data_IF_035100811392
#
_entry.id   IF_035100811392
#
_cell.length_a   1.000
_cell.length_b   1.000
_cell.length_c   1.000
_cell.angle_alpha   90.00
_cell.angle_beta   90.00
_cell.angle_gamma   90.00
#
_symmetry.space_group_name_H-M   'P 1'
#
loop_
_entity.id
_entity.type
_entity.pdbx_description
1 polymer ?
#
# COMPACT_ATOMS: atom_id res chain seq x y z
N UNK A 1 -7.99 13.12 -24.11
CA UNK A 1 -6.70 12.46 -23.32
C UNK A 1 -6.13 13.02 -22.59
N UNK A 2 -5.92 13.15 -21.30
CA UNK A 2 -5.15 13.82 -20.38
C UNK A 2 -4.47 13.12 -19.02
N UNK A 3 -3.10 13.28 -18.70
CA UNK A 3 -2.32 12.82 -18.21
C UNK A 3 -1.51 13.67 -17.63
N UNK A 4 -1.80 13.82 -16.04
CA UNK A 4 -1.41 14.10 -14.92
C UNK A 4 -0.49 13.42 -14.28
N UNK A 5 0.53 13.81 -14.12
CA UNK A 5 1.56 13.10 -13.12
C UNK A 5 2.22 14.50 -12.02
N UNK A 6 2.07 14.36 -10.87
CA UNK A 6 2.38 15.46 -10.47
C UNK A 6 3.73 14.94 -9.02
N UNK A 7 4.10 13.76 -9.71
CA UNK A 7 5.09 13.13 -8.65
C UNK A 7 6.61 13.22 -9.41
N UNK A 8 7.90 13.62 -8.57
CA UNK A 8 9.13 13.79 -9.41
C UNK A 8 9.69 11.73 -9.64
N UNK A 9 10.25 11.70 -10.60
CA UNK A 9 10.62 10.30 -10.74
C UNK A 9 11.22 9.47 -9.39
N UNK A 10 11.93 10.16 -8.89
CA UNK A 10 12.61 9.63 -7.42
C UNK A 10 11.68 9.32 -6.51
N UNK A 11 10.27 10.49 -6.12
CA UNK A 11 9.45 10.24 -5.65
C UNK A 11 8.65 9.17 -5.63
N UNK A 12 7.94 8.94 -7.10
CA UNK A 12 7.01 8.00 -7.59
C UNK A 12 7.80 6.41 -7.42
N UNK A 13 9.62 6.47 -7.82
CA UNK A 13 10.16 5.14 -7.58
C UNK A 13 10.26 5.02 -5.83
N UNK A 14 10.80 5.68 -4.95
CA UNK A 14 10.68 5.37 -3.97
C UNK A 14 8.92 4.99 -3.42
N UNK A 15 7.90 5.53 -3.45
CA UNK A 15 6.96 5.78 -3.28
C UNK A 15 6.12 3.93 -3.80
N UNK A 16 6.30 3.48 -5.29
CA UNK A 16 6.11 2.38 -5.73
C UNK A 16 6.94 1.16 -5.13
N UNK A 17 8.17 1.66 -4.32
CA UNK A 17 8.63 0.51 -3.04
C UNK A 17 8.41 0.35 -2.03
N UNK A 18 7.75 1.29 -1.33
CA UNK A 18 7.30 1.12 -0.20
C UNK A 18 6.18 0.28 0.12
N UNK A 19 4.95 0.78 -1.35
CA UNK A 19 4.07 0.07 -1.98
C UNK A 19 4.17 -1.30 -2.51
N UNK A 20 5.23 -1.81 -3.07
CA UNK A 20 5.90 -3.28 -3.23
C UNK A 20 5.99 -4.23 -2.06
N UNK A 21 6.91 -3.26 -1.10
CA UNK A 21 7.22 -3.98 0.44
C UNK A 21 6.14 -4.62 1.45
N UNK A 22 5.17 -2.76 1.21
CA UNK A 22 3.96 -3.65 2.15
C UNK A 22 2.72 -4.69 1.47
N UNK A 23 3.21 -4.62 0.08
CA UNK A 23 2.67 -5.74 -0.45
C UNK A 23 2.99 -6.86 -0.19
N UNK A 24 4.86 -7.25 -0.15
CA UNK A 24 5.07 -8.37 0.23
C UNK A 24 4.82 -9.11 1.57
N UNK A 25 4.77 -8.23 2.97
CA UNK A 25 4.69 -7.74 3.91
C UNK A 25 3.29 -8.46 4.12
N UNK A 26 1.91 -7.97 3.80
CA UNK A 26 0.46 -8.42 3.16
C UNK A 26 0.37 -9.93 3.04
N UNK A 27 1.25 -10.73 1.85
CA UNK A 27 1.42 -11.79 1.40
C UNK A 27 1.60 -13.01 2.60
N UNK A 28 2.92 -12.51 3.17
CA UNK A 28 3.72 -12.95 4.32
C UNK A 28 3.05 -12.95 5.74
N UNK A 29 2.19 -12.17 6.04
CA UNK A 29 1.71 -11.94 7.03
C UNK A 29 0.02 -12.84 7.02
N UNK A 30 -0.50 -12.63 5.39
CA UNK A 30 -1.69 -14.06 5.26
C UNK A 30 -1.37 -15.31 5.21
N UNK A 31 0.05 -16.12 4.71
CA UNK A 31 0.37 -16.81 5.17
C UNK A 31 0.65 -17.52 6.46
N UNK A 32 1.44 -16.34 6.97
CA UNK A 32 1.28 -16.91 9.00
C UNK A 32 0.04 -17.06 9.56
N UNK A 33 -1.14 -16.12 9.11
CA UNK A 33 -2.83 -16.56 9.79
C UNK A 33 -3.20 -17.60 9.43
N UNK A 34 -2.83 -18.49 8.46
CA UNK A 34 -2.93 -19.85 8.29
C UNK A 34 -2.52 -20.70 9.30
N UNK A 35 -1.56 -20.27 10.40
CA UNK A 35 -0.84 -21.05 11.25
C UNK A 35 -1.47 -20.95 11.61
N UNK A 36 -2.15 -21.90 12.82
CA UNK A 36 -2.97 -22.37 14.19
C UNK A 36 -2.08 -21.34 15.88
N UNK A 37 -1.72 -20.37 15.46
CA UNK A 37 -1.03 -19.56 16.35
C UNK A 37 -2.24 -18.76 17.43
N UNK A 38 -2.59 -19.15 18.15
CA UNK A 38 -3.19 -18.61 19.21
C UNK A 38 -3.12 -16.58 19.60
N UNK A 39 -1.91 -16.99 20.15
CA UNK A 39 -1.03 -15.29 20.14
C UNK A 39 -1.08 -14.63 18.95
N UNK A 40 -0.65 -14.89 17.80
CA UNK A 40 -0.98 -14.44 16.91
C UNK A 40 -2.20 -13.70 15.67
N UNK A 41 -3.67 -14.49 16.11
CA UNK A 41 -4.53 -14.18 15.65
C UNK A 41 -4.76 -12.95 15.24
N UNK A 42 -4.69 -12.35 16.48
CA UNK A 42 -5.39 -10.49 16.66
C UNK A 42 -4.19 -9.62 16.76
N UNK A 43 -3.06 -9.85 16.42
CA UNK A 43 -1.95 -9.16 15.74
C UNK A 43 -2.11 -8.93 14.64
N UNK A 44 -1.90 -10.47 13.66
CA UNK A 44 -2.04 -10.44 12.34
C UNK A 44 -3.58 -9.86 11.77
N UNK A 45 -4.37 -10.17 12.04
CA UNK A 45 -5.77 -9.65 11.86
C UNK A 45 -5.29 -8.17 11.67
N UNK A 46 -4.86 -7.33 12.94
CA UNK A 46 -5.18 -6.32 12.73
C UNK A 46 -3.82 -5.38 11.66
N UNK A 47 -3.13 -6.31 11.35
CA UNK A 47 -1.84 -6.04 10.53
C UNK A 47 -2.46 -5.96 9.01
N UNK A 48 -2.95 -7.27 8.87
CA UNK A 48 -3.96 -7.73 7.83
C UNK A 48 -4.50 -6.78 7.49
N UNK A 49 -4.95 -5.91 8.13
CA UNK A 49 -6.16 -5.01 8.10
C UNK A 49 -5.41 -3.79 7.33
N UNK A 50 -4.52 -3.49 8.17
CA UNK A 50 -4.13 -1.55 7.09
C UNK A 50 -3.24 -2.08 6.81
N UNK A 51 -2.70 -3.58 6.08
CA UNK A 51 -1.71 -3.53 4.57
C UNK A 51 -3.14 -3.96 3.97
N UNK A 52 -4.59 -4.18 3.76
CA UNK A 52 -5.22 -4.41 2.91
C UNK A 52 -5.77 -2.83 2.42
N UNK A 53 -5.52 -2.22 3.41
CA UNK A 53 -6.11 -0.51 2.88
C UNK A 53 -5.04 0.00 1.64
N UNK A 54 -3.31 -0.67 1.87
CA UNK A 54 -3.04 -0.50 1.04
C UNK A 54 -2.42 -1.32 -0.84
N UNK A 55 -3.62 -2.19 -0.49
CA UNK A 55 -3.92 -3.14 -1.67
C UNK A 55 -4.20 -2.69 -3.11
N UNK A 56 -5.21 -1.76 -3.16
CA UNK A 56 -5.53 -1.14 -4.57
C UNK A 56 -4.42 -0.65 -4.87
N UNK A 57 -3.48 0.44 -4.22
CA UNK A 57 -2.60 1.64 -4.65
C UNK A 57 -1.59 0.24 -5.07
N UNK A 58 -1.05 -0.66 -4.63
CA UNK A 58 -0.05 -1.60 -4.72
C UNK A 58 -0.81 -2.31 -6.08
N UNK A 59 -1.84 -2.65 -6.33
CA UNK A 59 -2.06 -3.55 -7.75
C UNK A 59 -2.07 -2.24 -8.80
N UNK A 60 -2.73 -0.96 -8.33
CA UNK A 60 -2.00 0.04 -9.74
C UNK A 60 -0.96 -0.06 -10.22
N UNK A 61 -0.30 0.13 -9.07
CA UNK A 61 1.44 0.30 -9.53
C UNK A 61 2.10 -0.75 -10.10
N UNK A 62 1.72 -2.16 -9.94
CA UNK A 62 1.64 -3.27 -10.56
C UNK A 62 1.57 -3.22 -11.76
N UNK A 63 0.16 -2.85 -12.15
CA UNK A 63 -0.13 -2.42 -13.44
C UNK A 63 0.08 -1.02 -13.87
N UNK A 64 1.10 -0.62 -13.95
CA UNK A 64 0.78 1.42 -14.23
C UNK A 64 0.99 1.25 -15.43
N UNK A 65 1.66 0.19 -16.19
CA UNK A 65 2.11 0.33 -17.61
C UNK A 65 1.09 0.03 -18.41
N UNK A 66 0.11 -1.07 -18.06
CA UNK A 66 -0.96 -1.13 -18.84
C UNK A 66 -1.87 0.02 -18.32
N UNK A 67 -2.20 0.24 -17.09
CA UNK A 67 -2.88 1.29 -17.32
C UNK A 67 -2.70 2.36 -18.14
N UNK A 68 -1.48 3.30 -18.24
CA UNK A 68 -0.94 4.21 -19.69
C UNK A 68 -1.06 3.77 -20.88
N UNK A 69 -0.58 2.27 -20.86
CA UNK A 69 -0.67 1.96 -22.13
C UNK A 69 -2.50 1.91 -22.81
N UNK A 70 -3.29 1.58 -22.16
CA UNK A 70 -5.00 1.27 -22.25
C UNK A 70 -5.57 2.05 -21.51
N UNK A 71 -5.45 3.54 -21.92
CA UNK A 71 -6.05 4.91 -20.92
C UNK A 71 -7.70 4.66 -21.41
N UNK A 72 -8.20 4.58 -22.78
CA UNK A 72 -9.48 4.61 -23.13
C UNK A 72 -10.66 3.23 -21.97
N UNK A 73 -9.69 2.01 -21.38
CA UNK A 73 -10.13 1.06 -20.61
C UNK A 73 -9.85 1.40 -19.09
N UNK A 74 -9.33 2.14 -18.77
CA UNK A 74 -8.79 2.42 -17.47
C UNK A 74 -8.76 3.88 -16.69
N UNK A 75 -9.03 4.57 -17.80
CA UNK A 75 -8.91 6.23 -17.88
C UNK A 75 -10.36 6.72 -17.64
N UNK A 76 -10.48 7.60 -16.70
CA UNK A 76 -11.83 8.16 -16.82
C UNK A 76 -12.98 8.61 -17.41
N UNK A 77 -13.86 8.11 -17.88
CA UNK A 77 -14.53 8.90 -19.13
C UNK A 77 -16.19 9.58 -18.21
N UNK A 78 -16.31 11.10 -18.39
CA UNK A 78 -17.62 11.99 -18.40
C UNK A 78 -16.39 12.78 -17.31
N UNK A 79 -17.25 13.33 -16.61
CA UNK A 79 -17.26 14.30 -15.13
C UNK A 79 -16.98 13.66 -13.80
N UNK A 80 -15.82 13.92 -13.32
CA UNK A 80 -15.59 13.33 -12.18
C UNK A 80 -15.20 14.36 -11.45
N UNK A 81 -16.11 14.91 -10.03
CA UNK A 81 -15.03 15.51 -8.91
C UNK A 81 -14.63 14.73 -7.78
N UNK A 82 -12.94 15.20 -7.69
CA UNK A 82 -12.49 14.28 -6.49
C UNK A 82 -12.92 15.04 -5.23
N UNK A 83 -12.42 14.27 -4.03
CA UNK A 83 -12.53 15.19 -3.19
C UNK A 83 -11.79 15.86 -2.02
N UNK A 84 -10.53 16.36 -3.29
CA UNK A 84 -9.65 17.37 -3.02
C UNK A 84 -10.29 18.79 -4.32
N UNK A 85 -11.14 18.07 -4.41
CA UNK A 85 -11.81 19.69 -5.72
C UNK A 85 -11.16 19.45 -7.01
N UNK A 86 -10.56 18.43 -7.69
CA UNK A 86 -9.94 18.77 -8.72
C UNK A 86 -11.37 17.76 -9.79
N UNK A 87 -11.77 18.66 -9.68
CA UNK A 87 -12.54 18.22 -11.44
C UNK A 87 -12.04 17.92 -12.81
N UNK A 88 -12.39 16.57 -13.49
CA UNK A 88 -12.38 16.17 -15.08
C UNK A 88 -13.71 16.46 -15.52
N UNK A 89 -13.86 16.74 -16.73
CA UNK A 89 -14.53 16.96 -17.53
C UNK A 89 -14.94 16.59 -18.68
N UNK A 90 -15.57 16.32 -19.73
CA UNK A 90 -15.19 15.88 -21.04
C UNK A 90 -14.31 15.25 -21.30
N UNK A 91 -13.53 14.73 -21.04
CA UNK A 91 -12.20 13.97 -21.68
C UNK A 91 -12.57 12.54 -21.74
N UNK A 92 -12.15 11.77 -22.58
CA UNK A 92 -12.72 10.34 -23.12
C UNK A 92 -10.78 9.79 -22.59
N UNK A 93 -10.08 8.62 -21.48
CA UNK A 93 -9.88 8.49 -20.99
C UNK A 93 -8.75 9.23 -20.37
N UNK A 94 -9.34 10.22 -19.09
CA UNK A 94 -8.73 10.84 -18.44
C UNK A 94 -7.89 10.12 -17.29
N UNK A 95 -6.44 10.55 -16.97
CA UNK A 95 -5.70 9.51 -15.94
C UNK A 95 -4.85 10.19 -15.40
N UNK A 96 -4.88 10.27 -14.26
CA UNK A 96 -3.74 11.13 -13.00
C UNK A 96 -3.21 10.15 -11.58
N UNK A 97 -2.26 10.67 -11.69
CA UNK A 97 -1.37 10.35 -10.46
C UNK A 97 -0.80 11.33 -9.80
N UNK A 98 -1.84 11.84 -8.67
CA UNK A 98 -1.11 13.32 -7.82
C UNK A 98 -1.15 13.01 -7.10
N UNK A 99 -0.28 13.40 -5.81
CA UNK A 99 -0.22 13.81 -4.86
C UNK A 99 -0.75 15.12 -4.24
N UNK A 100 -1.63 15.33 -2.99
CA UNK A 100 -2.03 16.67 -2.77
C UNK A 100 -2.12 16.67 -1.30
N UNK A 101 -0.49 17.27 -0.11
CA UNK A 101 -0.82 16.73 0.91
C UNK A 101 0.03 15.22 1.22
N UNK A 102 -0.86 14.89 1.69
CA UNK A 102 -0.33 13.15 2.20
C UNK A 102 -1.12 12.38 1.89
N UNK A 103 -2.04 12.64 0.55
CA UNK A 103 -3.13 12.29 -0.09
C UNK A 103 -2.93 11.79 -1.50
N UNK A 104 -2.63 10.75 -2.01
CA UNK A 104 -2.39 10.32 -3.48
C UNK A 104 -3.52 10.02 -3.82
N UNK A 105 -3.89 10.62 -5.17
CA UNK A 105 -4.95 10.81 -6.08
C UNK A 105 -4.70 9.86 -7.51
N UNK A 106 -5.39 8.76 -7.27
CA UNK A 106 -5.30 8.08 -8.91
C UNK A 106 -6.35 7.55 -9.27
N UNK A 107 -6.27 6.85 -10.49
CA UNK A 107 -6.87 6.55 -11.53
C UNK A 107 -7.37 5.04 -12.03
N UNK A 108 -8.08 4.20 -11.82
CA UNK A 108 -8.03 2.51 -11.72
C UNK A 108 -9.09 2.26 -12.19
N UNK A 109 -8.89 1.59 -13.27
CA UNK A 109 -10.62 1.24 -13.96
C UNK A 109 -11.71 1.91 -13.89
N UNK A 110 -11.61 3.30 -14.40
CA UNK A 110 -12.91 4.15 -14.17
C UNK A 110 -13.08 5.03 -13.47
N UNK A 111 -12.23 4.46 -11.66
CA UNK A 111 -12.57 4.86 -10.78
C UNK A 111 -11.54 5.89 -10.44
N UNK A 112 -11.87 7.14 -9.85
CA UNK A 112 -11.09 7.95 -9.03
C UNK A 112 -10.92 7.23 -7.58
N UNK A 113 -9.53 7.20 -7.03
CA UNK A 113 -9.57 6.40 -5.56
C UNK A 113 -8.51 7.36 -5.37
N UNK A 114 -8.29 7.24 -4.01
CA UNK A 114 -7.72 8.15 -2.89
C UNK A 114 -7.11 7.15 -1.41
N UNK A 115 -5.79 7.26 -1.18
CA UNK A 115 -4.66 6.34 -0.70
C UNK A 115 -3.89 7.60 0.28
N UNK A 116 -4.24 7.61 1.51
CA UNK A 116 -3.43 8.24 2.31
C UNK A 116 -1.56 7.90 2.46
N UNK A 117 -0.42 8.13 1.64
CA UNK A 117 0.31 7.82 1.80
C UNK A 117 1.43 8.73 2.74
N UNK A 118 1.08 9.18 3.84
CA UNK A 118 1.88 10.36 4.35
C UNK A 118 2.64 9.54 5.77
N UNK A 119 3.54 10.63 6.10
CA UNK A 119 4.33 9.70 7.60
C UNK A 119 3.37 9.15 8.54
N UNK A 120 2.37 9.57 8.81
CA UNK A 120 1.31 8.88 9.20
C UNK A 120 0.85 7.85 9.48
N UNK A 121 0.46 7.23 8.15
CA UNK A 121 0.07 6.22 8.01
C UNK A 121 1.23 4.94 7.85
N UNK A 122 2.22 5.33 7.50
CA UNK A 122 3.14 4.62 7.68
C UNK A 122 3.26 3.70 9.07
N UNK A 123 3.55 5.43 9.67
CA UNK A 123 3.95 5.22 11.41
C UNK A 123 2.94 3.47 11.95
N UNK A 124 1.88 4.24 11.88
CA UNK A 124 0.25 3.12 12.28
C UNK A 124 0.49 2.09 11.31
N UNK A 125 0.87 1.70 10.35
CA UNK A 125 1.27 0.47 9.50
C UNK A 125 2.51 -0.38 10.65
N UNK A 126 3.73 0.54 10.82
CA UNK A 126 4.52 0.03 11.63
C UNK A 126 4.47 -0.46 13.00
N UNK A 127 3.54 0.11 13.83
CA UNK A 127 3.00 -0.10 15.16
C UNK A 127 2.24 -0.89 14.87
N UNK A 128 1.28 -1.35 14.07
CA UNK A 128 0.23 -2.40 13.82
C UNK A 128 1.28 -3.60 13.79
N UNK A 129 2.25 -3.79 12.96
CA UNK A 129 3.57 -4.64 13.07
C UNK A 129 4.28 -5.24 14.24
N UNK A 130 4.51 -4.14 14.56
CA UNK A 130 5.12 -4.47 16.10
C UNK A 130 4.60 -5.89 17.10
N UNK A 131 3.71 -5.78 17.12
CA UNK A 131 2.41 -6.83 17.77
C UNK A 131 3.17 -8.03 17.33
N UNK A 132 2.64 -8.03 16.11
CA UNK A 132 3.34 -9.52 15.55
C UNK A 132 4.55 -10.24 15.61
N UNK A 133 5.63 -9.07 15.36
CA UNK A 133 7.43 -9.13 16.04
C UNK A 133 7.44 -9.81 16.99
N UNK A 134 7.18 -9.21 17.64
CA UNK A 134 7.48 -9.58 19.11
C UNK A 134 6.58 -11.11 19.62
N UNK A 135 5.70 -11.25 19.04
CA UNK A 135 5.36 -13.20 19.17
C UNK A 135 5.95 -13.78 18.32
N UNK A 136 6.13 -13.22 17.33
CA UNK A 136 7.09 -14.17 16.24
C UNK A 136 8.31 -14.46 16.83
N UNK A 137 9.25 -13.33 17.57
CA UNK A 137 10.16 -13.69 18.57
C UNK A 137 10.56 -14.34 19.22
N UNK A 138 9.15 -14.18 20.31
CA UNK A 138 9.23 -15.12 21.42
C UNK A 138 8.96 -16.79 21.24
N UNK A 139 8.03 -16.90 19.94
CA UNK A 139 8.40 -18.29 19.24
C UNK A 139 9.41 -19.40 19.15
N UNK A 140 9.38 -20.17 20.35
CA UNK A 140 10.78 -20.88 20.49
C UNK A 140 11.38 -21.66 18.70
N UNK A 141 10.66 -21.84 18.06
CA UNK A 141 10.43 -22.64 16.65
C UNK A 141 11.20 -21.29 16.17
N UNK A 142 10.51 -20.29 15.91
CA UNK A 142 11.67 -18.93 15.75
C UNK A 142 12.70 -18.90 15.69
N UNK A 143 13.14 -18.61 17.01
CA UNK A 143 14.52 -18.58 17.68
C UNK A 143 15.46 -19.44 17.13
N UNK A 144 15.22 -20.75 16.97
CA UNK A 144 15.74 -21.59 16.91
C UNK A 144 16.49 -21.35 15.39
N UNK A 145 15.31 -21.17 14.59
CA UNK A 145 15.68 -20.69 12.46
C UNK A 145 16.36 -19.72 12.36
N UNK A 146 16.29 -18.86 13.26
CA UNK A 146 17.10 -17.69 12.77
C UNK A 146 18.60 -16.89 13.45
N UNK A 147 18.85 -17.61 14.18
CA UNK A 147 20.54 -17.10 15.24
C UNK A 147 20.42 -15.74 15.38
N UNK A 148 19.35 -15.00 15.33
CA UNK A 148 19.42 -13.85 15.49
C UNK A 148 18.81 -13.19 16.79
N UNK A 149 19.36 -12.80 18.00
CA UNK A 149 18.90 -12.12 19.40
C UNK A 149 17.89 -11.28 18.82
N UNK A 150 16.61 -11.38 20.17
CA UNK A 150 15.22 -11.18 19.61
C UNK A 150 16.06 -9.56 20.12
N UNK A 151 16.57 -8.90 20.65
CA UNK A 151 16.78 -7.80 20.63
C UNK A 151 17.33 -7.06 19.56
N UNK A 152 17.71 -7.24 18.11
CA UNK A 152 18.46 -6.66 17.32
C UNK A 152 17.37 -6.46 16.24
N UNK A 153 16.49 -7.28 16.48
CA UNK A 153 14.93 -7.17 15.60
C UNK A 153 14.12 -6.06 15.67
N UNK A 154 14.16 -5.55 17.56
CA UNK A 154 12.76 -4.52 17.66
C UNK A 154 13.63 -2.83 17.74
N UNK A 155 15.45 -2.92 16.87
CA UNK A 155 15.35 -1.55 16.71
C UNK A 155 15.68 -1.23 15.55
N UNK A 156 15.54 -2.23 14.65
CA UNK A 156 15.42 -1.78 13.00
C UNK A 156 14.43 -1.38 12.09
N UNK A 157 13.33 -0.79 13.01
CA UNK A 157 11.85 -0.33 12.76
C UNK A 157 11.63 1.25 12.95
#
# INVERSE_FOLDING_TARGET
MYIGISLSPEALSLLRAAIGLAGDAYCIANRLSQIELASLKQPLSELLSELQRLRDLRNFFAHLDDHLANLDKHGITGSIQTNCGIEYSGATGCFHLVLVGNVLHYVRNGSALETDVGKTSFLGLLASARPTYAELANHSAYRQSCNYPASELIYAA
#
